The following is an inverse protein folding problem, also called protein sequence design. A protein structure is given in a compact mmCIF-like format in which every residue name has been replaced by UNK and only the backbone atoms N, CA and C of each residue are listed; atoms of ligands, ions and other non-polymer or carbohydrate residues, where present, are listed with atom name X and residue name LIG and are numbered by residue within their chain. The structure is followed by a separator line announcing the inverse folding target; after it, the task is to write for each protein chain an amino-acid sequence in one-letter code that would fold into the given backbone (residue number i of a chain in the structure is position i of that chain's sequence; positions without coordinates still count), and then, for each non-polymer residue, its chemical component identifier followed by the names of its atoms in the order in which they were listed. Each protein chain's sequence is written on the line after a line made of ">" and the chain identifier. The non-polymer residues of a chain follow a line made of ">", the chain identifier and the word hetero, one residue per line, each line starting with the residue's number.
data_IF_404092256991
#
_entry.id   IF_404092256991
#
_cell.length_a   1.000
_cell.length_b   1.000
_cell.length_c   1.000
_cell.angle_alpha   90.00
_cell.angle_beta   90.00
_cell.angle_gamma   90.00
#
_symmetry.space_group_name_H-M   'P 1'
#
loop_
_entity.id
_entity.type
_entity.pdbx_description
1 polymer ?
#
# COMPACT_ATOMS: atom_id res chain seq x y z
N UNK A 1 4.52 26.25 26.11
CA UNK A 1 4.70 25.07 25.51
C UNK A 1 3.70 23.91 25.18
N UNK A 2 3.00 24.19 24.23
CA UNK A 2 2.19 23.10 24.20
C UNK A 2 2.20 22.48 22.49
N UNK A 3 2.92 23.34 21.93
CA UNK A 3 3.30 23.43 20.25
C UNK A 3 3.96 22.21 19.64
N UNK A 4 4.83 21.60 20.02
CA UNK A 4 5.48 20.53 19.55
C UNK A 4 5.28 18.98 19.82
N UNK A 5 4.40 18.76 20.41
CA UNK A 5 3.63 17.22 21.03
C UNK A 5 2.57 16.07 20.17
N UNK A 6 2.14 17.57 19.11
CA UNK A 6 1.20 17.37 18.48
C UNK A 6 1.81 16.78 16.81
N UNK A 7 2.85 17.61 16.35
CA UNK A 7 3.58 17.81 15.19
C UNK A 7 4.59 16.33 15.28
N UNK A 8 5.86 16.54 16.18
CA UNK A 8 6.50 15.06 16.23
C UNK A 8 5.76 13.98 16.24
N UNK A 9 4.51 13.92 17.02
CA UNK A 9 3.98 12.85 17.43
C UNK A 9 3.73 12.12 15.61
N UNK A 10 2.81 12.72 14.87
CA UNK A 10 2.35 12.71 13.61
C UNK A 10 3.22 12.24 12.68
N UNK A 11 4.68 12.91 12.33
CA UNK A 11 5.00 13.00 11.58
C UNK A 11 6.29 11.17 11.40
N UNK A 12 6.29 10.96 12.96
CA UNK A 12 6.84 9.62 13.50
C UNK A 12 6.45 8.50 13.99
N UNK A 13 5.15 8.71 14.26
CA UNK A 13 4.33 7.65 14.33
C UNK A 13 3.14 7.23 12.97
N UNK A 14 2.68 8.16 12.58
CA UNK A 14 1.88 7.65 11.24
C UNK A 14 2.64 6.77 10.25
N UNK A 15 3.68 6.69 9.87
CA UNK A 15 4.21 5.86 8.83
C UNK A 15 4.21 4.32 9.53
N UNK A 16 4.63 4.66 10.92
CA UNK A 16 4.83 3.46 11.74
C UNK A 16 3.41 2.91 12.09
N UNK A 17 2.75 3.53 12.37
CA UNK A 17 1.15 3.04 12.54
C UNK A 17 0.50 2.25 11.17
N UNK A 18 0.88 2.87 9.77
CA UNK A 18 0.97 2.98 8.56
C UNK A 18 1.41 1.44 7.94
N UNK A 19 2.86 1.30 8.54
CA UNK A 19 3.33 0.32 8.55
C UNK A 19 2.56 -0.91 9.24
N UNK A 20 2.40 -1.48 10.41
CA UNK A 20 1.89 -2.30 11.14
C UNK A 20 0.50 -2.76 10.62
N UNK A 21 -0.20 -1.53 10.41
CA UNK A 21 -1.96 -1.73 9.85
C UNK A 21 -1.85 -2.90 8.58
N UNK A 22 -0.77 -2.23 7.62
CA UNK A 22 -0.86 -2.67 6.05
C UNK A 22 -0.30 -4.17 5.93
N UNK A 23 0.56 -4.42 7.31
CA UNK A 23 1.02 -5.96 7.48
C UNK A 23 -0.30 -7.08 7.65
N UNK A 24 -1.09 -6.23 8.36
CA UNK A 24 -2.56 -7.13 8.93
C UNK A 24 -3.81 -7.22 7.88
N UNK A 25 -3.63 -6.07 7.17
CA UNK A 25 -4.61 -6.18 6.17
C UNK A 25 -4.03 -6.52 5.08
N UNK A 26 -3.05 -7.00 4.80
CA UNK A 26 -2.70 -7.38 3.43
C UNK A 26 -3.06 -9.01 3.66
N UNK A 27 -2.77 -9.76 4.55
CA UNK A 27 -2.93 -11.26 4.85
C UNK A 27 -4.34 -11.33 4.95
N UNK A 28 -5.27 -10.55 5.68
CA UNK A 28 -6.40 -10.21 5.67
C UNK A 28 -7.21 -10.27 4.57
N UNK A 29 -7.25 -9.00 4.03
CA UNK A 29 -7.85 -9.54 2.40
C UNK A 29 -7.29 -11.00 1.52
N UNK A 30 -5.75 -11.32 2.07
CA UNK A 30 -6.05 -12.32 0.63
C UNK A 30 -6.91 -13.76 1.72
N UNK A 31 -6.82 -13.79 2.81
CA UNK A 31 -7.64 -14.83 2.98
C UNK A 31 -9.17 -14.62 2.57
N UNK A 32 -9.86 -13.56 3.26
CA UNK A 32 -10.90 -12.99 2.33
C UNK A 32 -10.92 -13.59 0.84
N UNK A 33 -10.21 -13.58 -0.20
CA UNK A 33 -10.15 -14.02 -1.04
C UNK A 33 -9.77 -16.00 -1.45
N UNK A 34 -9.49 -16.07 -0.72
CA UNK A 34 -9.38 -17.51 -0.69
C UNK A 34 -10.76 -18.00 0.02
N UNK A 35 -11.21 -17.68 1.11
CA UNK A 35 -12.85 -17.84 1.31
C UNK A 35 -13.88 -18.00 -0.27
N UNK A 36 -13.25 -16.76 -0.60
CA UNK A 36 -15.00 -16.46 -2.04
C UNK A 36 -14.15 -17.63 -2.66
N UNK A 37 -12.58 -17.92 -3.18
CA UNK A 37 -12.35 -19.14 -3.79
C UNK A 37 -13.41 -20.25 -3.26
N UNK A 38 -13.40 -20.60 -2.35
CA UNK A 38 -13.80 -22.22 -1.69
C UNK A 38 -15.43 -21.96 -1.66
N UNK A 39 -15.76 -20.75 -1.35
CA UNK A 39 -17.46 -20.45 -1.76
C UNK A 39 -18.00 -21.04 -3.04
N UNK A 40 -16.96 -20.08 -4.28
CA UNK A 40 -17.38 -20.71 -5.46
C UNK A 40 -17.39 -22.28 -5.88
N UNK A 41 -16.56 -23.59 -5.49
CA UNK A 41 -16.14 -24.50 -5.45
C UNK A 41 -17.65 -25.22 -4.65
N UNK A 42 -18.34 -24.43 -3.84
CA UNK A 42 -19.47 -24.83 -3.42
C UNK A 42 -20.66 -24.43 -3.37
N UNK A 43 -20.60 -24.03 -4.59
CA UNK A 43 -21.84 -23.94 -5.63
C UNK A 43 -22.47 -24.81 -6.19
N UNK A 44 -23.29 -25.35 -5.00
CA UNK A 44 -24.22 -26.42 -6.07
C UNK A 44 -25.79 -25.70 -5.83
N UNK A 45 -26.06 -25.92 -7.07
CA UNK A 45 -27.68 -25.64 -7.48
C UNK A 45 -27.67 -24.59 -6.80
N UNK A 46 -27.28 -23.63 -7.06
CA UNK A 46 -27.58 -22.09 -6.78
C UNK A 46 -27.35 -21.86 -4.88
N UNK A 47 -27.01 -22.87 -4.14
CA UNK A 47 -26.49 -22.67 -2.96
C UNK A 47 -25.60 -21.99 -2.95
N UNK A 48 -25.32 -21.15 -1.79
CA UNK A 48 -24.16 -20.19 -1.51
C UNK A 48 -23.85 -19.15 -2.74
N UNK A 49 -24.16 -19.31 -3.77
CA UNK A 49 -24.70 -18.27 -4.99
C UNK A 49 -24.25 -16.34 -4.25
N UNK A 50 -24.88 -16.37 -3.90
CA UNK A 50 -24.90 -14.96 -2.83
C UNK A 50 -24.03 -14.60 -1.93
N UNK A 51 -23.62 -15.72 -1.50
CA UNK A 51 -22.37 -15.27 -0.48
C UNK A 51 -20.99 -15.73 -1.55
N UNK A 52 -21.22 -16.62 -2.52
CA UNK A 52 -19.91 -16.24 -3.32
C UNK A 52 -19.35 -15.07 -4.20
N UNK A 53 -20.94 -14.56 -4.49
CA UNK A 53 -20.76 -12.90 -5.21
C UNK A 53 -20.84 -11.83 -4.77
N UNK A 54 -21.16 -11.81 -3.09
CA UNK A 54 -21.04 -10.98 -2.52
C UNK A 54 -19.36 -10.77 -1.59
N UNK A 55 -19.05 -12.10 -1.31
CA UNK A 55 -17.38 -12.35 -0.77
C UNK A 55 -16.45 -12.00 -1.47
N UNK A 56 -16.48 -12.14 -3.01
CA UNK A 56 -15.80 -12.62 -4.12
C UNK A 56 -15.32 -11.51 -4.59
N UNK A 57 -16.98 -9.96 -4.83
CA UNK A 57 -17.17 -8.40 -4.97
C UNK A 57 -15.91 -7.66 -3.73
N UNK A 58 -16.57 -7.76 -2.78
CA UNK A 58 -16.01 -7.31 -1.60
C UNK A 58 -14.66 -7.85 -0.94
N UNK A 59 -13.82 -9.09 -1.30
CA UNK A 59 -12.70 -9.53 -1.32
C UNK A 59 -11.97 -8.64 -2.28
N UNK A 60 -12.16 -8.36 -3.86
CA UNK A 60 -11.44 -7.85 -4.92
C UNK A 60 -11.36 -6.62 -4.25
N UNK A 61 -12.57 -5.71 -3.47
CA UNK A 61 -12.44 -4.49 -3.87
C UNK A 61 -11.51 -4.64 -2.79
N UNK A 62 -11.10 -4.73 -1.29
CA UNK A 62 -10.63 -4.65 -0.34
C UNK A 62 -9.45 -4.84 -0.62
N UNK A 63 -9.11 -5.83 -1.33
CA UNK A 63 -7.84 -6.23 -1.67
C UNK A 63 -7.17 -5.41 -2.48
N UNK A 64 -7.87 -4.59 -3.78
CA UNK A 64 -6.99 -3.46 -4.45
C UNK A 64 -7.28 -2.26 -3.66
N UNK A 65 -8.08 -1.79 -2.57
CA UNK A 65 -8.06 -1.00 -1.80
C UNK A 65 -6.35 -1.30 -0.82
N UNK A 66 -6.05 -2.33 -0.59
CA UNK A 66 -4.81 -2.79 0.16
C UNK A 66 -3.75 -2.25 -0.67
N UNK A 67 -4.18 -2.83 -2.12
CA UNK A 67 -2.69 -2.96 -2.79
C UNK A 67 -2.42 -1.22 -3.27
N UNK A 68 -3.50 -0.15 -3.35
CA UNK A 68 -3.57 1.49 -3.81
C UNK A 68 -2.79 1.88 -2.12
N UNK A 69 -3.13 1.36 -1.20
CA UNK A 69 -2.77 1.40 -0.03
C UNK A 69 -0.91 1.42 0.10
N UNK A 70 -0.79 0.22 0.39
CA UNK A 70 0.59 -0.25 -0.34
C UNK A 70 1.29 0.95 -1.53
N UNK A 71 0.62 1.34 -2.13
CA UNK A 71 1.31 2.53 -3.21
C UNK A 71 1.79 3.33 -2.72
N UNK A 72 0.40 4.13 -2.35
CA UNK A 72 0.34 5.47 -1.14
C UNK A 72 1.45 5.48 -0.15
N UNK A 73 1.32 4.52 0.72
CA UNK A 73 2.73 3.94 2.02
C UNK A 73 4.26 4.76 1.47
N UNK A 74 4.54 3.75 0.08
CA UNK A 74 5.62 3.90 -0.58
C UNK A 74 5.81 5.61 -1.51
N UNK A 75 4.96 5.90 -1.63
CA UNK A 75 4.79 7.39 -2.54
C UNK A 75 5.17 8.67 -1.43
N UNK A 76 4.58 8.38 -0.54
CA UNK A 76 4.29 9.65 1.01
C UNK A 76 5.58 9.42 1.29
N UNK A 77 6.37 8.28 1.80
CA UNK A 77 7.64 8.00 2.35
C UNK A 77 8.69 8.08 1.07
N UNK A 78 8.28 7.82 0.13
CA UNK A 78 9.37 8.37 -1.01
C UNK A 78 9.73 9.72 -0.94
N UNK A 79 8.71 10.60 -0.72
CA UNK A 79 8.51 12.18 -0.58
C UNK A 79 9.93 12.82 -0.02
N UNK A 80 9.29 12.19 1.33
CA UNK A 80 10.24 12.33 2.73
C UNK A 80 11.91 12.29 2.15
N UNK A 81 11.87 11.13 2.19
CA UNK A 81 13.50 10.21 1.31
C UNK A 81 13.96 11.43 0.33
N UNK A 82 13.34 11.50 -0.74
CA UNK A 82 13.58 12.89 -1.61
C UNK A 82 13.89 13.95 -0.82
N UNK A 83 13.05 14.91 -0.77
CA UNK A 83 13.59 15.79 0.31
C UNK A 83 14.70 15.73 0.95
N UNK A 84 14.60 14.98 1.61
CA UNK A 84 16.17 14.48 2.59
C UNK A 84 17.68 14.35 2.19
N UNK A 85 17.52 13.69 0.47
CA UNK A 85 18.42 13.82 -0.46
C UNK A 85 18.97 15.00 -1.09
N UNK A 86 17.67 15.95 -1.38
CA UNK A 86 18.06 16.95 -1.37
C UNK A 86 18.90 18.11 -0.63
N UNK A 87 18.32 18.09 0.63
CA UNK A 87 18.83 18.85 1.19
C UNK A 87 20.36 18.30 1.82
N UNK A 88 20.82 17.12 0.85
CA UNK A 88 22.04 16.55 1.32
C UNK A 88 22.18 16.09 2.61
N UNK A 89 21.21 16.23 3.44
CA UNK A 89 21.41 15.55 4.95
C UNK A 89 21.46 13.73 5.26
N UNK A 90 21.27 13.01 3.89
CA UNK A 90 21.21 11.73 3.80
C UNK A 90 22.30 11.11 2.40
N UNK A 91 22.48 10.18 2.43
CA UNK A 91 23.60 9.47 1.28
C UNK A 91 22.41 9.34 -0.16
N UNK A 92 22.36 9.82 -0.63
CA UNK A 92 22.16 10.30 -2.53
C UNK A 92 21.88 8.31 -2.57
N UNK A 93 22.31 7.73 -2.14
CA UNK A 93 22.32 6.08 -2.38
C UNK A 93 21.36 5.79 -2.00
N UNK A 94 20.93 5.82 -0.84
CA UNK A 94 19.69 5.53 -0.14
C UNK A 94 18.09 5.98 -0.71
N UNK A 95 18.35 6.91 -1.52
CA UNK A 95 17.64 7.51 -2.28
C UNK A 95 17.28 6.57 -3.67
N UNK A 96 18.66 6.66 -4.16
CA UNK A 96 18.63 5.87 -5.45
C UNK A 96 18.06 4.22 -4.74
N UNK A 97 18.38 3.56 -3.80
CA UNK A 97 17.53 2.47 -3.42
C UNK A 97 16.84 2.41 -3.22
N UNK A 98 15.82 3.49 -2.24
CA UNK A 98 14.60 4.01 -2.07
C UNK A 98 13.68 3.76 -3.58
N UNK A 99 14.28 4.32 -4.98
CA UNK A 99 13.55 4.24 -5.58
C UNK A 99 13.83 3.14 -6.79
N UNK A 100 14.76 2.74 -6.49
CA UNK A 100 15.41 1.14 -7.48
C UNK A 100 14.25 -0.14 -7.21
N UNK A 101 14.08 -0.25 -5.81
CA UNK A 101 12.69 -1.24 -5.49
C UNK A 101 11.90 -1.22 -5.82
N UNK A 102 10.89 0.30 -5.62
CA UNK A 102 9.85 1.15 -6.05
C UNK A 102 9.12 0.81 -7.28
N UNK A 103 10.29 0.82 -7.89
CA UNK A 103 10.66 0.64 -9.63
C UNK A 103 10.02 -0.48 -9.97
N UNK A 104 10.59 -1.34 -9.35
CA UNK A 104 10.11 -2.72 -9.28
C UNK A 104 8.74 -3.00 -8.88
N UNK A 105 8.39 -3.02 -7.50
CA UNK A 105 7.48 -3.10 -7.00
C UNK A 105 6.03 -2.86 -7.49
N UNK A 106 5.86 -1.22 -8.10
CA UNK A 106 4.91 -0.85 -8.90
C UNK A 106 4.65 -1.52 -9.83
N UNK A 107 5.17 -1.85 -10.60
CA UNK A 107 4.76 -2.58 -11.95
C UNK A 107 3.92 -3.68 -11.29
N UNK A 108 4.49 -4.37 -10.61
CA UNK A 108 3.57 -5.83 -10.04
C UNK A 108 2.66 -5.47 -9.18
N UNK A 109 2.38 -4.35 -8.11
CA UNK A 109 1.46 -4.12 -7.54
C UNK A 109 0.04 -3.72 -8.74
N UNK A 110 0.11 -2.78 -10.03
CA UNK A 110 -0.54 -2.60 -10.83
C UNK A 110 -1.17 -3.93 -11.68
N UNK A 111 -0.33 -4.36 -12.13
CA UNK A 111 -0.37 -5.59 -13.20
C UNK A 111 -1.32 -6.42 -11.82
N UNK A 112 -1.18 -6.33 -10.50
CA UNK A 112 -1.92 -7.48 -9.80
C UNK A 112 -3.68 -6.36 -9.49
N UNK A 113 -3.67 -5.17 -9.33
CA UNK A 113 -4.81 -4.63 -9.09
C UNK A 113 -5.61 -4.79 -10.46
N UNK A 114 -5.11 -4.98 -11.59
CA UNK A 114 -5.93 -4.90 -12.95
C UNK A 114 -6.81 -6.57 -13.02
N UNK A 115 -6.07 -7.37 -12.52
CA UNK A 115 -6.19 -9.06 -12.97
C UNK A 115 -7.30 -9.15 -11.50
N UNK A 116 -7.07 -8.29 -10.62
CA UNK A 116 -8.10 -8.38 -9.40
C UNK A 116 -9.41 -7.90 -9.92
N UNK A 117 -9.18 -6.77 -10.61
CA UNK A 117 -10.48 -6.37 -11.27
C UNK A 117 -11.36 -7.02 -12.68
N UNK A 118 -10.54 -7.92 -13.34
CA UNK A 118 -11.13 -8.53 -14.59
C UNK A 118 -11.79 -9.89 -13.46
N UNK A 119 -11.16 -10.24 -12.45
CA UNK A 119 -11.69 -11.43 -11.68
C UNK A 119 -13.27 -11.57 -11.31
N UNK A 120 -13.85 -10.40 -11.11
CA UNK A 120 -15.24 -10.25 -10.00
C UNK A 120 -16.36 -10.12 -11.46
N UNK A 121 -15.43 -9.46 -12.71
CA UNK A 121 -16.20 -8.81 -14.30
C UNK A 121 -16.14 -10.41 -14.68
N UNK A 122 -15.38 -11.21 -14.86
CA UNK A 122 -15.96 -12.68 -15.09
C UNK A 122 -16.98 -13.46 -14.50
N UNK A 123 -17.06 -13.23 -13.34
CA UNK A 123 -17.90 -14.03 -12.64
C UNK A 123 -19.31 -13.43 -13.08
N UNK A 124 -19.07 -12.22 -13.62
CA UNK A 124 -20.69 -11.44 -13.54
C UNK A 124 -20.51 -12.02 -15.33
N UNK A 125 -19.62 -12.18 -15.81
CA UNK A 125 -20.38 -12.61 -17.36
C UNK A 125 -20.54 -13.83 -17.46
N UNK A 126 -20.07 -14.64 -16.81
CA UNK A 126 -20.73 -15.93 -16.83
C UNK A 126 -22.04 -15.94 -16.43
N UNK A 127 -22.41 -15.44 -15.06
CA UNK A 127 -23.59 -15.41 -14.65
C UNK A 127 -25.07 -14.84 -15.84
N UNK A 128 -24.31 -13.67 -16.44
CA UNK A 128 -24.65 -13.37 -17.79
C UNK A 128 -24.50 -14.03 -19.10
N UNK A 129 -24.22 -15.19 -18.76
CA UNK A 129 -23.93 -16.77 -20.05
C UNK A 129 -23.27 -16.06 -20.91
N UNK A 130 -22.38 -15.55 -20.74
CA UNK A 130 -21.77 -14.74 -21.92
C UNK A 130 -19.81 -15.18 -21.85
N UNK A 131 -19.85 -16.02 -20.59
CA UNK A 131 -18.30 -16.51 -20.96
C UNK A 131 -18.52 -17.51 -19.97
N UNK A 132 -17.70 -18.61 -20.37
CA UNK A 132 -17.60 -20.05 -19.83
C UNK A 132 -17.13 -20.02 -18.21
N UNK A 133 -17.30 -20.91 -17.48
CA UNK A 133 -17.27 -20.61 -15.66
C UNK A 133 -15.61 -21.03 -15.60
N UNK A 134 -14.87 -21.93 -16.60
CA UNK A 134 -13.61 -21.92 -16.21
C UNK A 134 -12.32 -20.91 -16.72
N UNK A 135 -13.21 -19.68 -17.32
CA UNK A 135 -12.22 -18.85 -17.32
C UNK A 135 -12.59 -17.72 -15.95
N UNK A 136 -13.61 -17.64 -15.56
CA UNK A 136 -13.50 -17.10 -14.14
C UNK A 136 -12.84 -17.83 -13.48
N UNK A 137 -12.97 -19.17 -12.85
CA UNK A 137 -12.02 -20.01 -12.37
C UNK A 137 -10.64 -19.66 -12.34
N UNK A 138 -10.09 -19.69 -13.20
CA UNK A 138 -8.86 -19.32 -13.69
C UNK A 138 -7.93 -18.12 -13.82
N UNK A 139 -8.82 -17.02 -14.06
CA UNK A 139 -8.65 -15.89 -13.52
C UNK A 139 -8.65 -15.47 -12.14
N UNK A 140 -9.90 -16.12 -11.27
CA UNK A 140 -9.52 -16.03 -9.56
C UNK A 140 -8.28 -16.77 -9.19
N UNK A 141 -7.93 -17.80 -9.99
CA UNK A 141 -7.03 -18.05 -9.32
C UNK A 141 -5.71 -17.83 -9.19
N UNK A 142 -5.25 -17.20 -11.20
CA UNK A 142 -4.64 -16.09 -11.01
C UNK A 142 -4.86 -15.07 -10.38
N UNK A 143 -5.25 -14.26 -9.92
CA UNK A 143 -5.94 -13.37 -9.34
C UNK A 143 -5.40 -13.99 -7.83
N UNK A 144 -5.80 -14.25 -7.05
CA UNK A 144 -4.92 -14.74 -5.55
C UNK A 144 -3.54 -14.99 -5.99
N UNK A 145 -2.91 -15.87 -6.53
CA UNK A 145 -1.91 -15.67 -6.45
C UNK A 145 -0.95 -14.97 -6.64
N UNK A 146 -1.39 -14.26 -7.95
CA UNK A 146 -0.95 -13.02 -7.75
C UNK A 146 -0.56 -11.49 -7.03
N UNK A 147 -1.62 -11.64 -6.11
CA UNK A 147 -1.95 -11.24 -4.92
C UNK A 147 -1.09 -11.30 -3.42
N UNK A 148 -1.02 -12.87 -3.67
CA UNK A 148 -0.21 -13.36 -2.51
C UNK A 148 1.02 -13.09 -2.78
N UNK A 149 1.79 -13.32 -4.24
CA UNK A 149 2.69 -13.00 -4.25
C UNK A 149 3.71 -11.72 -3.90
N UNK A 150 2.43 -10.68 -4.64
CA UNK A 150 2.59 -8.98 -4.32
C UNK A 150 2.58 -9.06 -3.04
N UNK A 151 2.07 -9.88 -1.83
CA UNK A 151 2.28 -9.35 -0.61
C UNK A 151 3.58 -9.59 0.01
N UNK A 152 3.96 -11.04 -0.16
CA UNK A 152 5.18 -11.09 -0.27
C UNK A 152 6.73 -10.30 -0.43
N UNK A 153 6.59 -9.94 -2.26
CA UNK A 153 7.48 -9.04 -1.97
C UNK A 153 7.33 -7.59 -1.77
N UNK A 154 5.93 -6.87 -1.43
CA UNK A 154 6.24 -6.11 -0.78
C UNK A 154 6.80 -6.05 0.84
N UNK A 155 6.00 -6.88 1.37
CA UNK A 155 6.50 -7.52 2.46
C UNK A 155 7.74 -7.52 3.22
N UNK A 156 8.85 -8.40 1.73
CA UNK A 156 9.93 -8.38 2.31
C UNK A 156 10.65 -7.15 1.63
N UNK A 157 9.47 -5.74 1.57
CA UNK A 157 10.45 -4.22 1.35
C UNK A 157 9.58 -3.33 1.91
N UNK A 158 9.39 -3.69 2.75
CA UNK A 158 8.18 -2.75 3.54
C UNK A 158 9.63 -2.61 5.12
N UNK A 159 10.27 -3.57 5.54
CA UNK A 159 11.39 -3.09 6.57
C UNK A 159 12.56 -2.05 5.77
N UNK A 160 12.46 -2.74 4.84
CA UNK A 160 13.95 -1.87 4.12
C UNK A 160 13.18 -0.08 3.77
N UNK A 161 12.13 0.00 3.31
CA UNK A 161 11.89 1.05 3.09
C UNK A 161 11.39 1.98 4.51
N UNK A 162 10.95 1.25 5.53
CA UNK A 162 10.52 1.94 6.66
C UNK A 162 12.32 2.35 7.58
N UNK A 163 13.29 1.68 7.09
CA UNK A 163 14.58 2.38 7.72
C UNK A 163 14.72 3.50 7.23
N UNK A 164 15.12 3.38 5.84
CA UNK A 164 15.22 4.68 5.05
C UNK A 164 14.37 5.63 5.49
N UNK A 165 13.44 5.13 5.82
CA UNK A 165 12.88 6.67 6.00
C UNK A 165 12.46 7.52 7.53
N UNK A 166 13.05 6.36 8.26
CA UNK A 166 12.67 6.72 9.77
C UNK A 166 14.68 7.41 9.45
N UNK A 167 15.97 7.20 9.25
CA UNK A 167 16.97 7.76 8.97
C UNK A 167 16.47 9.11 8.45
N UNK A 168 15.64 9.04 6.99
CA UNK A 168 15.86 10.56 6.18
C UNK A 168 15.08 11.65 7.48
N UNK A 169 13.89 11.24 8.45
CA UNK A 169 13.23 11.95 9.20
C UNK A 169 13.98 12.58 10.38
N UNK A 170 14.73 11.43 10.87
CA UNK A 170 15.34 11.84 11.56
C UNK A 170 16.60 12.95 11.36
N UNK A 171 17.49 12.67 10.48
CA UNK A 171 18.68 13.42 9.75
C UNK A 171 17.36 15.10 9.64
N UNK A 172 16.37 15.05 8.82
CA UNK A 172 15.56 16.69 8.26
C UNK A 172 15.29 16.99 10.04
N UNK A 173 14.80 16.47 10.74
CA UNK A 173 14.55 16.88 12.23
C UNK A 173 15.80 17.81 12.95
N UNK A 174 16.84 16.87 12.94
CA UNK A 174 18.24 17.29 13.28
C UNK A 174 18.58 18.70 12.77
N UNK A 175 18.74 18.62 11.00
CA UNK A 175 18.41 19.90 10.33
C UNK A 175 18.00 21.05 10.91
N UNK A 176 17.12 20.89 10.92
CA UNK A 176 15.64 21.89 11.18
C UNK A 176 16.27 22.63 12.74
N UNK A 177 16.46 21.61 13.76
CA UNK A 177 16.75 22.30 15.15
C UNK A 177 18.16 22.68 15.10
N UNK A 178 19.06 22.26 14.38
CA UNK A 178 20.06 23.39 13.73
C UNK A 178 20.00 24.52 13.61
N UNK A 179 18.89 24.50 12.81
CA UNK A 179 18.65 26.08 11.94
C UNK A 179 17.82 26.94 12.98
N UNK A 180 16.63 26.25 13.71
CA UNK A 180 16.58 27.25 14.38
C UNK A 180 17.20 27.61 15.56
N UNK A 181 18.20 26.89 16.28
CA UNK A 181 19.34 27.26 17.17
C UNK A 181 20.01 28.53 16.94
N UNK A 182 20.52 28.52 15.19
CA UNK A 182 21.32 29.69 14.40
C UNK A 182 20.42 31.02 14.21
N UNK A 183 19.00 30.42 14.01
CA UNK A 183 18.05 31.60 13.80
C UNK A 183 16.57 31.39 14.73
N UNK A 184 16.59 31.83 15.88
CA UNK A 184 15.73 31.85 16.75
C UNK A 184 14.60 32.66 16.10
N UNK A 185 14.65 33.98 15.41
CA UNK A 185 13.69 35.00 14.92
C UNK A 185 12.70 34.75 13.84
N UNK A 186 13.66 33.92 12.27
CA UNK A 186 12.61 33.35 11.14
C UNK A 186 11.94 32.58 11.60
N UNK A 187 10.39 33.06 11.36
CA UNK A 187 9.63 31.96 11.07
C UNK A 187 9.41 31.76 9.93
N UNK A 188 10.22 30.49 9.37
CA UNK A 188 10.17 29.83 8.25
C UNK A 188 8.32 29.46 7.99
N UNK A 189 7.95 29.68 7.29
CA UNK A 189 6.94 29.34 6.33
C UNK A 189 5.54 28.88 6.76
N UNK A 190 5.02 29.60 7.93
CA UNK A 190 3.33 28.93 8.20
C UNK A 190 2.38 29.47 7.29
N UNK A 191 2.64 29.83 5.99
CA UNK A 191 1.86 30.04 4.61
C UNK A 191 0.83 29.23 3.52
N UNK A 192 1.85 27.82 3.77
CA UNK A 192 0.80 27.21 2.93
C UNK A 192 -0.47 26.26 3.00
N UNK A 193 -1.39 26.79 3.91
CA UNK A 193 -2.32 26.00 4.48
C UNK A 193 -3.63 27.39 4.54
N UNK A 194 -3.54 28.05 3.16
CA UNK A 194 -5.21 28.38 2.92
C UNK A 194 -5.13 28.94 1.41
N UNK A 195 -5.65 27.76 0.62
CA UNK A 195 -6.52 27.97 -0.79
C UNK A 195 -6.94 26.60 -1.11
#
# INVERSE_FOLDING_TARGET
>A
MIGSFTGDWIVYNAPHTMYYFLKILGPFTGTGLLVAIGLGYMVEGQKWFGEHLLFGLFASLASILTLVMFLFYFIATGSTVKEAAIKKVIDIKLYRQSRKFKGKLFPWISITILILMVSPIMGAAYDAGKTPIWIHEAISIVACGLYLLTLIKVGAKIPENQGIYVEAVMELDKEEREQTKINPGNPSDDQTTQT
#
